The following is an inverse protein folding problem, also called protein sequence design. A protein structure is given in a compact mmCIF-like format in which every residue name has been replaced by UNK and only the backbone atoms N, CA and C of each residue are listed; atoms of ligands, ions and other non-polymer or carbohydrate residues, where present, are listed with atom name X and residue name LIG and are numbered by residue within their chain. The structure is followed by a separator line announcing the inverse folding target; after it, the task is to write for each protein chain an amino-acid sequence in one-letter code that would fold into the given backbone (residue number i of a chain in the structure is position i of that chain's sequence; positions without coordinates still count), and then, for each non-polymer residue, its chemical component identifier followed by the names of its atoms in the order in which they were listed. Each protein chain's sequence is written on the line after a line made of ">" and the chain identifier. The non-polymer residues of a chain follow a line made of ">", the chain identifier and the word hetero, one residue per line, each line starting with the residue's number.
data_IF_955494986406
#
_entry.id   IF_955494986406
#
_cell.length_a   1.000
_cell.length_b   1.000
_cell.length_c   1.000
_cell.angle_alpha   90.00
_cell.angle_beta   90.00
_cell.angle_gamma   90.00
#
_symmetry.space_group_name_H-M   'P 1'
#
loop_
_entity.id
_entity.type
_entity.pdbx_description
1 polymer ?
#
# COMPACT_ATOMS: atom_id res chain seq x y z
N UNK A 1 10.25 1.45 15.00
CA UNK A 1 10.70 0.05 14.22
C UNK A 1 9.67 -0.52 13.51
N UNK A 2 10.39 -1.29 12.37
CA UNK A 2 9.65 -2.09 11.18
C UNK A 2 10.52 -2.99 11.16
N UNK A 3 10.02 -4.36 11.94
CA UNK A 3 10.57 -5.89 11.71
C UNK A 3 10.44 -6.96 10.98
N UNK A 4 11.34 -7.70 10.44
CA UNK A 4 10.66 -8.42 9.17
C UNK A 4 11.76 -10.15 9.29
N UNK A 5 11.30 -11.09 10.08
CA UNK A 5 12.43 -11.87 10.41
C UNK A 5 11.47 -13.30 9.33
N UNK A 6 12.42 -14.07 8.97
CA UNK A 6 12.10 -15.57 8.43
C UNK A 6 12.57 -16.50 8.56
N UNK A 7 11.80 -17.33 9.50
CA UNK A 7 12.32 -18.58 9.74
C UNK A 7 12.29 -19.60 8.49
N UNK A 8 13.39 -20.28 7.90
CA UNK A 8 13.34 -21.28 7.54
C UNK A 8 12.74 -22.82 7.71
N UNK A 9 11.69 -23.19 7.29
CA UNK A 9 10.99 -24.68 7.73
C UNK A 9 11.61 -25.86 6.76
N UNK A 10 11.57 -24.97 5.28
CA UNK A 10 11.99 -26.67 4.35
C UNK A 10 12.33 -25.57 3.22
N UNK A 11 13.06 -26.49 2.29
CA UNK A 11 13.56 -25.42 1.21
C UNK A 11 14.30 -24.36 1.70
N UNK A 12 14.58 -23.21 0.84
CA UNK A 12 15.48 -22.31 0.98
C UNK A 12 14.97 -20.54 0.42
N UNK A 13 13.91 -20.28 1.30
CA UNK A 13 13.05 -19.02 1.01
C UNK A 13 13.99 -18.08 2.02
N UNK A 14 13.56 -16.48 0.73
CA UNK A 14 14.05 -15.20 1.03
C UNK A 14 13.21 -14.37 1.21
N UNK A 15 13.37 -12.97 1.24
CA UNK A 15 12.36 -12.06 1.36
C UNK A 15 13.10 -10.78 0.78
N UNK A 16 12.20 -10.02 0.28
CA UNK A 16 12.90 -8.60 -0.14
C UNK A 16 11.80 -7.83 0.54
N UNK A 17 12.49 -6.48 0.80
CA UNK A 17 11.34 -5.53 1.55
C UNK A 17 11.50 -4.21 0.50
N UNK A 18 10.53 -3.67 0.00
CA UNK A 18 10.39 -2.35 -0.93
C UNK A 18 9.77 -1.76 -0.06
N UNK A 19 9.90 -0.47 -0.06
CA UNK A 19 9.44 1.00 0.08
C UNK A 19 8.13 1.18 -0.87
N UNK A 20 7.23 1.99 -0.04
CA UNK A 20 6.49 2.65 -0.88
C UNK A 20 6.82 3.58 -1.68
N UNK A 21 6.25 3.27 -3.27
CA UNK A 21 6.03 3.92 -4.11
C UNK A 21 7.65 3.12 -5.19
N UNK A 22 8.19 2.52 -4.32
CA UNK A 22 9.74 2.25 -5.31
C UNK A 22 9.72 1.06 -6.13
N UNK A 23 8.61 0.75 -6.76
CA UNK A 23 8.22 -0.01 -7.47
C UNK A 23 9.01 -1.58 -7.54
N UNK A 24 9.39 -2.19 -8.24
CA UNK A 24 10.36 -3.86 -7.92
C UNK A 24 11.94 -3.02 -7.20
N UNK A 25 12.33 -2.52 -6.79
CA UNK A 25 13.45 -1.77 -5.76
C UNK A 25 13.59 -2.22 -4.28
N UNK A 26 14.47 -3.21 -4.18
CA UNK A 26 13.94 -3.41 -2.82
C UNK A 26 15.29 -2.63 -2.02
N UNK A 27 15.16 -2.12 -0.68
CA UNK A 27 15.53 -1.98 0.28
C UNK A 27 16.29 -2.74 0.91
N UNK A 28 15.73 -3.98 1.14
CA UNK A 28 16.77 -5.16 2.03
C UNK A 28 16.64 -6.36 1.07
N UNK A 29 17.57 -7.00 1.01
CA UNK A 29 17.41 -8.64 0.49
C UNK A 29 17.88 -9.61 1.26
N UNK A 30 16.99 -10.41 1.59
CA UNK A 30 17.50 -11.44 2.68
C UNK A 30 18.74 -12.68 2.39
N UNK A 31 18.54 -12.74 0.87
CA UNK A 31 19.39 -13.58 0.61
C UNK A 31 21.49 -13.35 0.44
N UNK A 32 20.78 -12.03 0.18
CA UNK A 32 22.51 -10.94 0.75
C UNK A 32 22.93 -10.70 2.05
N UNK A 33 21.66 -10.30 3.15
CA UNK A 33 22.20 -9.92 4.12
C UNK A 33 21.60 -10.37 5.86
N UNK A 34 20.85 -11.58 5.12
CA UNK A 34 20.46 -12.30 6.25
C UNK A 34 19.08 -12.35 6.33
N UNK A 35 18.28 -13.49 7.08
CA UNK A 35 16.75 -13.48 7.52
C UNK A 35 16.17 -12.75 8.46
N UNK A 36 16.86 -11.53 9.07
CA UNK A 36 16.07 -10.93 9.74
C UNK A 36 16.45 -9.46 9.11
N UNK A 37 15.91 -8.46 9.51
CA UNK A 37 15.24 -6.74 9.19
C UNK A 37 14.99 -6.27 10.42
N UNK A 38 15.79 -5.20 10.75
CA UNK A 38 14.85 -4.10 11.54
C UNK A 38 15.60 -2.85 11.26
N UNK A 39 14.48 -1.92 10.88
CA UNK A 39 15.24 -0.40 10.79
C UNK A 39 13.78 0.34 11.26
N UNK A 40 13.85 1.79 11.26
CA UNK A 40 13.01 3.01 11.44
C UNK A 40 12.60 3.27 10.23
N UNK A 41 11.28 3.17 9.64
CA UNK A 41 10.83 3.28 8.20
C UNK A 41 10.43 4.89 8.93
N UNK A 42 11.18 5.69 7.92
CA UNK A 42 11.89 6.90 7.22
C UNK A 42 10.25 7.46 6.61
N UNK A 43 9.83 6.43 5.80
CA UNK A 43 8.50 6.84 5.21
C UNK A 43 7.57 6.24 5.55
N UNK A 44 6.15 6.68 5.64
CA UNK A 44 4.92 6.26 6.60
C UNK A 44 4.43 5.57 4.96
N UNK A 45 3.62 4.30 4.80
CA UNK A 45 3.33 3.84 3.56
C UNK A 45 2.98 2.27 3.66
N UNK A 46 2.62 1.51 2.62
CA UNK A 46 2.51 0.68 2.23
C UNK A 46 3.92 -0.24 1.87
N UNK A 47 4.44 -1.44 2.75
CA UNK A 47 5.60 -1.52 2.51
C UNK A 47 5.51 -2.81 1.85
N UNK A 48 5.97 -3.47 0.53
CA UNK A 48 5.67 -4.82 0.15
C UNK A 48 7.09 -5.68 0.67
N UNK A 49 6.55 -6.59 1.67
CA UNK A 49 7.40 -8.04 1.88
C UNK A 49 7.32 -9.16 0.30
N UNK A 50 8.27 -9.32 -0.23
CA UNK A 50 7.92 -10.20 -1.16
C UNK A 50 9.29 -11.49 -0.81
N UNK A 51 8.03 -12.46 -0.92
CA UNK A 51 8.78 -14.03 -0.20
C UNK A 51 9.21 -14.25 -1.62
N UNK A 52 10.27 -15.36 -1.88
CA UNK A 52 10.68 -15.62 -3.08
C UNK A 52 11.71 -16.98 -2.42
N UNK A 53 12.15 -17.90 -3.50
CA UNK A 53 13.19 -18.50 -3.89
C UNK A 53 14.11 -18.81 -5.19
N UNK A 54 15.00 -18.89 -5.65
CA UNK A 54 15.68 -18.93 -6.55
C UNK A 54 15.53 -19.48 -7.40
N UNK A 55 15.67 -18.83 -8.61
CA UNK A 55 15.32 -19.08 -10.05
C UNK A 55 15.53 -21.06 -9.79
N UNK A 56 16.46 -21.55 -9.83
CA UNK A 56 16.69 -23.13 -9.93
C UNK A 56 15.88 -23.73 -9.34
N UNK A 57 15.33 -23.66 -7.63
CA UNK A 57 14.62 -23.90 -7.19
C UNK A 57 12.76 -24.21 -7.89
N UNK A 58 12.56 -22.80 -8.12
CA UNK A 58 11.67 -22.69 -8.65
C UNK A 58 11.80 -23.23 -10.06
N UNK A 59 11.86 -23.59 -11.30
CA UNK A 59 12.59 -24.45 -12.33
C UNK A 59 12.20 -26.17 -11.94
N UNK A 60 12.59 -26.40 -11.05
CA UNK A 60 12.39 -27.37 -10.24
C UNK A 60 11.29 -27.84 -9.89
N UNK A 61 10.33 -26.79 -9.59
CA UNK A 61 8.87 -27.00 -8.41
C UNK A 61 9.15 -27.46 -7.58
N UNK A 62 10.36 -26.93 -6.60
CA UNK A 62 10.42 -27.27 -4.71
C UNK A 62 9.75 -26.54 -4.54
N UNK A 63 9.54 -26.69 -2.86
CA UNK A 63 8.24 -26.00 -2.41
C UNK A 63 9.09 -25.45 -0.98
N UNK A 64 9.08 -24.31 -0.87
CA UNK A 64 9.39 -24.03 -0.14
C UNK A 64 8.43 -24.02 1.80
N UNK A 65 9.12 -24.22 2.67
CA UNK A 65 8.01 -24.06 4.09
C UNK A 65 8.53 -23.13 5.19
N UNK A 66 7.66 -22.28 5.37
CA UNK A 66 8.48 -21.10 6.18
C UNK A 66 7.60 -20.31 7.27
N UNK A 67 7.71 -19.75 8.10
CA UNK A 67 7.24 -18.65 9.23
C UNK A 67 7.76 -17.29 8.55
N UNK A 68 6.93 -16.27 8.72
CA UNK A 68 7.05 -15.26 7.94
C UNK A 68 6.49 -14.19 9.92
N UNK A 69 7.35 -13.58 10.19
CA UNK A 69 7.14 -12.64 11.47
C UNK A 69 7.44 -11.34 11.12
N UNK A 70 6.33 -10.22 11.43
CA UNK A 70 6.45 -9.17 10.82
C UNK A 70 5.63 -8.33 11.91
N UNK A 71 6.40 -7.42 12.29
CA UNK A 71 6.39 -6.53 13.53
C UNK A 71 6.43 -5.00 12.77
N UNK A 72 5.74 -3.79 13.30
CA UNK A 72 6.19 -2.67 13.34
C UNK A 72 5.64 -2.00 15.07
N UNK A 73 6.35 -1.37 15.53
CA UNK A 73 6.10 -0.78 16.80
C UNK A 73 6.63 0.43 16.04
N UNK A 74 5.92 1.58 16.89
CA UNK A 74 5.84 3.20 16.91
C UNK A 74 4.58 3.80 17.34
N UNK A 75 5.11 5.02 17.81
CA UNK A 75 4.24 5.68 18.29
C UNK A 75 3.84 6.82 16.71
N UNK A 76 2.90 5.63 15.91
CA UNK A 76 2.44 7.17 14.69
C UNK A 76 2.19 8.32 15.36
N UNK A 77 2.88 9.05 14.51
CA UNK A 77 2.48 10.67 14.46
C UNK A 77 0.98 11.00 15.48
N UNK A 78 0.80 11.65 16.87
CA UNK A 78 -0.46 11.25 17.37
C UNK A 78 -1.09 12.08 16.71
N UNK A 79 -2.43 11.64 16.15
CA UNK A 79 -3.42 12.67 15.89
C UNK A 79 -4.05 12.60 16.89
N UNK A 80 -4.87 14.04 16.94
CA UNK A 80 -6.50 14.30 17.52
C UNK A 80 -7.35 12.67 17.09
N UNK A 81 -7.47 12.25 18.46
CA UNK A 81 -8.74 11.11 18.08
C UNK A 81 -10.11 11.19 17.28
N UNK A 82 -9.44 11.01 15.87
CA UNK A 82 -9.87 11.64 15.05
C UNK A 82 -10.78 9.47 14.89
N UNK A 83 -12.20 9.95 15.27
CA UNK A 83 -13.06 9.03 15.37
C UNK A 83 -13.50 8.06 14.09
N UNK A 84 -13.22 6.90 14.38
CA UNK A 84 -13.70 5.90 13.23
C UNK A 84 -15.07 5.75 12.95
N UNK A 85 -15.60 5.69 11.79
CA UNK A 85 -17.09 4.97 11.54
C UNK A 85 -17.42 3.63 12.30
N UNK A 86 -18.25 3.80 12.96
CA UNK A 86 -18.78 2.39 13.59
C UNK A 86 -18.73 1.46 12.49
N UNK A 87 -18.28 0.15 13.14
CA UNK A 87 -18.07 -1.23 12.07
C UNK A 87 -16.88 -1.18 11.71
N UNK A 88 -16.07 -0.25 10.92
CA UNK A 88 -15.26 -0.03 10.18
C UNK A 88 -13.34 0.46 10.49
N UNK A 89 -12.36 -0.37 9.86
CA UNK A 89 -11.43 0.51 10.58
C UNK A 89 -10.98 2.24 10.17
N UNK A 90 -12.39 2.40 9.36
CA UNK A 90 -12.07 3.87 8.45
C UNK A 90 -12.11 5.38 9.32
N UNK A 91 -11.61 5.99 9.51
CA UNK A 91 -11.84 7.12 9.83
C UNK A 91 -12.81 7.76 9.48
N UNK A 92 -13.20 8.06 7.68
CA UNK A 92 -14.04 8.24 7.01
C UNK A 92 -14.61 7.30 6.25
N UNK A 93 -15.59 6.96 5.24
CA UNK A 93 -16.25 6.61 4.42
C UNK A 93 -16.94 7.61 3.33
N UNK A 94 -16.99 7.19 1.47
CA UNK A 94 -17.20 8.38 0.80
C UNK A 94 -17.89 7.61 -0.60
N UNK A 95 -18.81 7.40 -1.32
CA UNK A 95 -18.76 7.43 -2.83
C UNK A 95 -17.72 8.45 -3.79
N UNK A 96 -17.00 7.83 -4.18
CA UNK A 96 -15.42 8.48 -5.18
C UNK A 96 -16.28 8.15 -6.48
N UNK A 97 -15.65 9.21 -7.38
CA UNK A 97 -16.20 8.86 -8.68
C UNK A 97 -14.26 7.84 -9.19
N UNK A 98 -14.52 6.63 -9.79
CA UNK A 98 -13.59 5.90 -10.31
C UNK A 98 -13.49 5.28 -11.80
N UNK A 99 -12.39 4.92 -12.15
CA UNK A 99 -12.58 4.04 -13.81
C UNK A 99 -11.17 3.14 -13.06
N UNK A 100 -11.63 1.86 -13.21
CA UNK A 100 -10.48 0.77 -12.68
C UNK A 100 -9.95 -0.21 -13.80
N UNK A 101 -11.05 -0.02 -14.81
CA UNK A 101 -11.38 -1.09 -16.47
C UNK A 101 -11.04 -0.17 -17.75
N UNK A 102 -10.19 -0.40 -18.52
CA UNK A 102 -10.24 0.23 -19.72
C UNK A 102 -11.39 0.24 -20.57
N UNK A 103 -11.65 1.15 -21.60
CA UNK A 103 -13.30 1.61 -22.15
C UNK A 103 -14.65 2.09 -21.02
N UNK A 104 -14.27 1.52 -19.82
CA UNK A 104 -15.62 2.01 -18.68
C UNK A 104 -15.70 3.15 -18.37
N UNK A 105 -16.72 3.80 -18.16
CA UNK A 105 -17.40 4.60 -18.03
C UNK A 105 -17.02 5.11 -16.50
N UNK A 106 -16.93 6.41 -16.11
CA UNK A 106 -16.38 6.78 -14.79
C UNK A 106 -17.78 6.34 -13.91
N UNK A 107 -16.99 5.20 -12.99
CA UNK A 107 -18.48 5.02 -11.82
C UNK A 107 -18.73 5.90 -10.55
N UNK A 108 -19.19 5.02 -9.97
CA UNK A 108 -18.99 5.12 -7.98
C UNK A 108 -18.59 4.19 -7.51
N UNK A 109 -17.49 4.23 -6.77
CA UNK A 109 -16.78 3.02 -5.86
C UNK A 109 -16.92 3.79 -4.34
N UNK A 110 -16.81 2.80 -3.77
CA UNK A 110 -17.11 2.69 -2.33
C UNK A 110 -15.24 3.02 -1.68
N UNK A 111 -15.04 4.04 -1.13
CA UNK A 111 -14.06 4.33 -0.39
C UNK A 111 -13.77 4.29 1.16
N UNK A 112 -13.13 3.87 1.59
CA UNK A 112 -12.74 4.31 3.10
C UNK A 112 -11.22 4.90 3.60
N UNK A 113 -11.23 5.92 3.88
CA UNK A 113 -9.80 6.66 4.40
C UNK A 113 -9.25 6.02 5.70
N UNK A 114 -7.58 5.54 6.16
CA UNK A 114 -7.62 5.54 7.02
C UNK A 114 -5.51 6.62 7.25
N UNK A 115 -5.99 8.02 8.04
CA UNK A 115 -5.79 8.64 8.59
C UNK A 115 -4.77 8.71 9.83
N UNK A 116 -3.11 8.88 9.45
CA UNK A 116 -2.09 8.52 10.50
C UNK A 116 -1.53 9.75 10.37
N UNK A 117 -1.32 10.45 10.92
CA UNK A 117 0.05 11.71 11.18
C UNK A 117 -0.55 12.37 9.86
N UNK A 118 0.31 13.75 9.21
CA UNK A 118 0.07 13.72 7.76
C UNK A 118 0.12 12.96 6.62
N UNK A 119 -0.49 11.67 6.91
CA UNK A 119 -0.52 10.60 5.98
C UNK A 119 -1.83 10.06 5.83
N UNK A 120 -2.33 9.86 4.79
CA UNK A 120 -3.60 8.75 4.77
C UNK A 120 -3.92 7.94 3.79
N UNK A 121 -4.43 6.92 4.25
CA UNK A 121 -4.39 5.85 2.93
C UNK A 121 -6.08 5.83 2.69
N UNK A 122 -6.13 5.36 1.35
CA UNK A 122 -7.63 5.61 0.83
C UNK A 122 -7.59 4.08 0.07
N UNK A 123 -8.42 3.28 1.13
CA UNK A 123 -8.68 1.64 0.21
C UNK A 123 -10.28 1.97 -0.36
N UNK A 124 -9.90 1.55 -1.33
CA UNK A 124 -11.02 1.53 -2.77
C UNK A 124 -11.56 0.48 -3.01
N UNK A 125 -12.57 0.15 -3.12
CA UNK A 125 -13.79 -0.96 -3.79
C UNK A 125 -13.93 -1.48 -5.17
N UNK A 126 -12.65 -1.41 -6.22
CA UNK A 126 -13.10 -1.07 -7.35
C UNK A 126 -14.31 -1.77 -8.32
N UNK A 127 -14.63 -0.95 -9.55
CA UNK A 127 -16.24 -1.64 -10.16
C UNK A 127 -15.86 -3.28 -10.54
N UNK A 128 -14.61 -3.58 -10.82
CA UNK A 128 -14.36 -4.48 -11.13
C UNK A 128 -14.24 -6.20 -10.08
N UNK A 129 -14.51 -5.73 -8.88
CA UNK A 129 -14.42 -6.67 -7.86
C UNK A 129 -13.21 -6.83 -7.34
N UNK A 130 -12.36 -5.81 -7.80
CA UNK A 130 -10.99 -5.32 -6.95
C UNK A 130 -10.85 -4.49 -5.64
N UNK A 131 -9.55 -4.83 -5.09
CA UNK A 131 -9.33 -3.32 -4.06
C UNK A 131 -8.18 -2.36 -4.87
N UNK A 132 -8.53 -1.08 -4.59
CA UNK A 132 -7.08 -0.32 -5.01
C UNK A 132 -7.10 0.52 -3.80
N UNK A 133 -5.94 0.53 -3.32
CA UNK A 133 -4.87 1.28 -2.15
C UNK A 133 -3.99 2.38 -2.59
N UNK A 134 -4.62 3.67 -2.11
CA UNK A 134 -3.98 4.54 -2.41
C UNK A 134 -3.38 5.78 -1.40
N UNK A 135 -2.15 5.72 -1.18
CA UNK A 135 -1.08 6.39 0.03
C UNK A 135 -1.43 7.89 -0.43
N UNK A 136 -1.57 8.77 0.51
CA UNK A 136 -1.60 10.17 0.61
C UNK A 136 -0.90 10.31 1.62
N UNK A 137 0.45 11.65 1.71
CA UNK A 137 1.32 12.25 2.21
C UNK A 137 1.39 13.71 1.58
N UNK A 138 0.77 14.59 3.23
CA UNK A 138 0.42 16.01 2.79
C UNK A 138 -0.44 15.99 2.56
N UNK A 139 -1.45 15.86 2.29
CA UNK A 139 -2.56 15.80 0.95
C UNK A 139 -2.24 15.40 -0.04
N UNK A 140 -1.35 14.82 -0.31
CA UNK A 140 -1.00 14.26 -2.14
C UNK A 140 -1.05 12.76 -2.29
N UNK A 141 -1.19 12.39 -3.07
CA UNK A 141 -1.27 11.34 -3.61
C UNK A 141 -0.01 10.55 -4.09
N UNK A 142 0.79 10.05 -3.41
CA UNK A 142 2.20 9.77 -3.26
C UNK A 142 2.35 8.32 -4.33
N UNK A 143 1.95 7.36 -3.98
CA UNK A 143 2.00 5.66 -3.97
C UNK A 143 0.75 5.29 -4.29
N UNK A 144 0.32 3.77 -5.13
CA UNK A 144 -0.88 2.94 -4.88
C UNK A 144 0.06 1.68 -4.23
N UNK A 145 -0.67 0.39 -4.42
CA UNK A 145 -0.55 -0.83 -4.59
C UNK A 145 -0.77 -1.53 -5.82
N UNK A 146 -0.14 -0.26 -6.84
CA UNK A 146 0.02 -1.16 -8.60
C UNK A 146 1.43 -0.54 -8.44
N UNK A 147 1.86 -1.07 -9.57
CA UNK A 147 3.45 -1.43 -9.99
C UNK A 147 3.70 -0.56 -10.95
N UNK A 148 2.29 0.02 -11.38
CA UNK A 148 2.12 1.11 -12.51
C UNK A 148 2.49 2.54 -11.77
N UNK A 149 3.23 3.17 -12.58
CA UNK A 149 3.42 4.63 -11.70
C UNK A 149 1.93 5.53 -11.79
N UNK A 150 2.01 6.75 -10.82
CA UNK A 150 0.92 7.60 -10.08
C UNK A 150 1.53 8.94 -10.88
N UNK A 151 0.22 9.56 -11.20
CA UNK A 151 0.74 10.64 -12.12
C UNK A 151 -0.89 11.23 -11.45
N UNK A 152 -0.90 12.47 -10.74
CA UNK A 152 -1.79 13.63 -10.18
C UNK A 152 -2.64 14.52 -10.38
N UNK A 153 -3.59 15.09 -10.88
CA UNK A 153 -4.02 16.23 -11.29
C UNK A 153 -5.04 17.01 -10.42
N UNK A 154 -4.66 18.69 -9.60
CA UNK A 154 -5.66 18.67 -8.71
C UNK A 154 -6.43 19.75 -9.97
N UNK A 155 -7.84 19.28 -9.44
CA UNK A 155 -9.55 20.04 -10.00
C UNK A 155 -10.18 20.46 -9.05
N UNK A 156 -9.94 21.61 -8.70
CA UNK A 156 -10.56 23.06 -7.30
C UNK A 156 -10.20 21.70 -5.90
N UNK A 157 -11.82 21.48 -5.07
CA UNK A 157 -11.02 20.44 -4.24
C UNK A 157 -10.70 18.97 -3.77
N UNK A 158 -10.65 18.28 -5.06
CA UNK A 158 -10.44 16.77 -5.24
C UNK A 158 -9.14 16.66 -6.18
N UNK A 159 -8.38 15.91 -5.60
CA UNK A 159 -7.00 15.00 -6.35
C UNK A 159 -7.85 14.26 -7.21
N UNK A 160 -7.12 14.13 -8.48
CA UNK A 160 -7.47 12.75 -9.58
C UNK A 160 -6.15 12.36 -9.95
N UNK A 161 -6.33 11.19 -9.26
CA UNK A 161 -5.14 10.10 -9.32
C UNK A 161 -5.25 9.64 -10.43
N UNK A 162 -4.37 9.65 -11.54
CA UNK A 162 -4.50 8.41 -12.37
C UNK A 162 -2.99 7.54 -12.10
N UNK A 163 -3.62 5.81 -12.52
CA UNK A 163 -2.66 5.05 -12.09
C UNK A 163 -2.53 4.12 -13.62
N UNK A 164 -0.75 4.39 -13.90
CA UNK A 164 -0.92 3.92 -15.18
C UNK A 164 -1.53 4.58 -16.41
N UNK A 165 -2.06 3.89 -17.55
CA UNK A 165 -2.86 4.42 -18.34
C UNK A 165 -3.85 4.48 -18.55
N UNK A 166 -4.89 3.00 -17.52
CA UNK A 166 -6.42 3.08 -17.38
C UNK A 166 -7.19 3.87 -16.03
N UNK A 167 -5.83 3.17 -14.88
CA UNK A 167 -7.16 4.05 -13.37
C UNK A 167 -7.14 5.06 -13.73
N UNK A 168 -8.25 5.66 -13.40
CA UNK A 168 -8.43 7.42 -12.79
C UNK A 168 -9.41 6.97 -11.30
N UNK A 169 -9.10 8.04 -10.00
CA UNK A 169 -9.51 8.28 -9.38
C UNK A 169 -9.37 9.74 -8.68
N UNK A 170 -11.24 10.10 -8.22
CA UNK A 170 -11.39 11.69 -8.54
C UNK A 170 -11.50 11.52 -6.67
N UNK A 171 -10.15 11.81 -5.80
CA UNK A 171 -10.51 12.20 -4.62
C UNK A 171 -10.40 13.37 -3.59
N UNK A 172 -11.73 13.35 -3.35
CA UNK A 172 -11.74 15.15 -2.70
C UNK A 172 -10.52 15.11 -1.06
N UNK A 173 -10.54 16.28 -1.41
CA UNK A 173 -8.84 16.45 -0.36
C UNK A 173 -9.12 16.88 1.51
N UNK A 174 -11.07 17.04 1.14
CA UNK A 174 -11.58 16.76 2.59
C UNK A 174 -11.74 15.23 2.97
N UNK A 175 -11.81 14.54 2.02
CA UNK A 175 -11.68 12.96 3.00
C UNK A 175 -10.57 12.52 2.89
N UNK A 176 -9.26 13.02 2.31
CA UNK A 176 -8.26 12.84 2.85
C UNK A 176 -7.74 13.25 4.33
N UNK A 177 -7.82 14.60 4.36
CA UNK A 177 -7.43 15.74 5.33
C UNK A 177 -8.17 15.39 6.52
N UNK A 178 -9.19 15.30 6.81
CA UNK A 178 -10.62 15.45 7.57
C UNK A 178 -11.01 16.43 7.61
N UNK A 179 -11.76 16.87 8.56
CA UNK A 179 -12.71 18.61 8.86
C UNK A 179 -12.34 19.03 10.02
#
# INVERSE_FOLDING_TARGET
>A
MFAVSLQERGGSPYFNIIEPGAGDVAIYNSSVNGQQFEARTTQGGTYTIRVYQMRAQGRRGERASYRLTVSATGRGASHSSDALVSGTPYHATAMIRCVAEPDRPMANCNAGVVRRGSSATVHIDTPDGGERTILFRGGRAVSSDSEAGIYVERRGDSSVVNIGTVEVYEIPDAFVMGG
#
